data_IF_164529562656
#
_entry.id   IF_164529562656
#
_cell.length_a   1.000
_cell.length_b   1.000
_cell.length_c   1.000
_cell.angle_alpha   90.00
_cell.angle_beta   90.00
_cell.angle_gamma   90.00
#
_symmetry.space_group_name_H-M   'P 1'
#
loop_
_entity.id
_entity.type
_entity.pdbx_description
1 polymer ?
#
# COMPACT_ATOMS: atom_id res chain seq x y z
N UNK A 1 14.07 59.39 17.26
CA UNK A 1 12.75 58.51 16.60
C UNK A 1 12.11 57.20 17.59
N UNK A 2 11.46 57.40 17.90
CA UNK A 2 10.58 56.52 18.66
C UNK A 2 10.04 55.34 17.72
N UNK A 3 10.23 54.10 17.77
CA UNK A 3 9.83 53.02 17.57
C UNK A 3 8.50 52.45 17.81
N UNK A 4 7.24 52.58 16.66
CA UNK A 4 6.03 52.23 17.57
C UNK A 4 5.91 50.73 17.81
N UNK A 5 6.64 50.27 18.87
CA UNK A 5 6.82 48.85 18.82
C UNK A 5 4.88 48.19 19.48
N UNK A 6 4.28 48.79 18.59
CA UNK A 6 2.63 48.73 18.85
C UNK A 6 2.20 47.82 18.18
N UNK A 7 2.42 48.49 16.91
CA UNK A 7 2.45 47.59 15.30
C UNK A 7 3.06 46.83 15.19
N UNK A 8 4.11 46.63 15.89
CA UNK A 8 5.27 45.28 15.69
C UNK A 8 3.91 44.05 16.31
N UNK A 9 3.79 44.47 17.57
CA UNK A 9 3.53 43.18 18.40
C UNK A 9 1.69 43.02 17.81
N UNK A 10 1.10 44.16 17.97
CA UNK A 10 -0.36 43.70 16.78
C UNK A 10 -0.11 43.03 15.53
N UNK A 11 0.79 42.83 14.86
CA UNK A 11 0.74 42.53 13.38
C UNK A 11 1.50 40.58 14.02
N UNK A 12 2.05 40.24 14.68
CA UNK A 12 2.69 39.20 15.02
C UNK A 12 1.47 38.32 15.90
N UNK A 13 0.18 39.00 16.75
CA UNK A 13 -0.58 38.73 17.13
C UNK A 13 -1.55 38.45 15.98
N UNK A 14 -1.59 39.21 15.10
CA UNK A 14 -2.52 39.24 13.75
C UNK A 14 -1.85 37.77 12.83
N UNK A 15 -1.10 37.61 12.57
CA UNK A 15 -0.33 36.58 12.20
C UNK A 15 -0.55 34.93 13.14
N UNK A 16 -0.52 35.06 14.27
CA UNK A 16 -0.18 34.10 14.86
C UNK A 16 -2.13 33.63 14.92
N UNK A 17 -3.03 34.88 15.06
CA UNK A 17 -4.60 34.20 15.05
C UNK A 17 -4.96 33.75 13.36
N UNK A 18 -4.17 34.19 12.64
CA UNK A 18 -4.47 33.65 11.44
C UNK A 18 -4.15 32.31 11.08
N UNK A 19 -2.97 31.84 11.61
CA UNK A 19 -2.28 30.46 11.79
C UNK A 19 -3.10 29.51 12.57
N UNK A 20 -3.15 30.15 13.95
CA UNK A 20 -4.06 29.42 14.81
C UNK A 20 -5.42 29.00 14.31
N UNK A 21 -6.59 29.50 13.32
CA UNK A 21 -7.44 29.15 12.72
C UNK A 21 -7.49 28.74 11.52
N UNK A 22 -6.25 28.34 10.52
CA UNK A 22 -6.21 27.23 9.73
C UNK A 22 -6.18 25.82 10.29
N UNK A 23 -7.26 24.62 10.66
CA UNK A 23 -6.55 23.33 11.27
C UNK A 23 -5.68 23.09 10.39
N UNK A 24 -4.27 23.05 10.46
CA UNK A 24 -3.41 22.68 10.16
C UNK A 24 -3.84 21.23 10.09
N UNK A 25 -3.72 20.68 11.26
CA UNK A 25 -4.31 19.72 11.46
C UNK A 25 -5.68 18.99 12.25
N UNK A 26 -6.56 19.27 11.50
CA UNK A 26 -8.08 18.29 11.95
C UNK A 26 -7.62 16.83 11.93
N UNK A 27 -7.86 16.78 13.14
CA UNK A 27 -7.52 15.14 13.33
C UNK A 27 -8.79 14.65 12.95
N UNK A 28 -9.27 14.17 11.80
CA UNK A 28 -10.03 13.32 11.16
C UNK A 28 -9.76 11.85 10.94
N UNK A 29 -8.76 11.62 11.66
CA UNK A 29 -7.81 10.83 11.78
C UNK A 29 -8.21 9.13 12.98
N UNK A 30 -9.34 9.62 13.50
CA UNK A 30 -9.39 9.05 15.10
C UNK A 30 -10.74 8.11 14.85
N UNK A 31 -11.93 9.03 13.63
CA UNK A 31 -13.20 8.15 13.66
C UNK A 31 -12.89 6.46 12.74
N UNK A 32 -11.69 5.93 12.67
CA UNK A 32 -11.50 4.43 12.33
C UNK A 32 -12.55 4.03 13.19
N UNK A 33 -13.90 3.58 13.71
CA UNK A 33 -13.79 2.72 14.79
C UNK A 33 -12.59 1.42 15.08
N UNK A 34 -12.10 1.50 15.92
CA UNK A 34 -10.97 0.64 16.49
C UNK A 34 -11.49 -0.95 16.23
N UNK A 35 -11.53 -1.32 15.65
CA UNK A 35 -12.50 -3.04 14.90
C UNK A 35 -12.28 -3.02 13.94
N UNK A 36 -11.42 -3.16 12.86
CA UNK A 36 -10.79 -3.57 11.55
C UNK A 36 -9.65 -4.47 11.75
N UNK A 37 -9.54 -5.13 12.93
CA UNK A 37 -9.07 -6.41 13.15
C UNK A 37 -8.72 -6.80 11.84
N UNK A 38 -7.99 -6.60 10.55
CA UNK A 38 -7.54 -7.81 9.57
C UNK A 38 -7.38 -8.92 10.32
N UNK A 39 -7.88 -10.22 10.32
CA UNK A 39 -7.46 -11.00 10.65
C UNK A 39 -6.16 -11.37 9.97
N UNK A 40 -4.91 -11.55 10.25
CA UNK A 40 -3.63 -11.59 9.73
C UNK A 40 -4.10 -13.13 8.90
N UNK A 41 -4.83 -13.54 7.79
CA UNK A 41 -4.18 -15.11 6.95
C UNK A 41 -3.11 -15.26 7.39
N UNK A 42 -2.49 -16.06 7.90
CA UNK A 42 -0.78 -16.74 7.84
C UNK A 42 0.03 -15.81 6.83
N UNK A 43 0.70 -14.97 7.51
CA UNK A 43 1.74 -14.18 6.00
C UNK A 43 0.96 -13.43 5.32
N UNK A 44 -0.18 -12.99 5.21
CA UNK A 44 -1.02 -11.54 4.42
C UNK A 44 0.04 -10.49 4.48
N UNK A 45 0.05 -10.13 3.24
CA UNK A 45 1.19 -8.42 3.07
C UNK A 45 0.40 -7.38 2.86
N UNK A 46 0.74 -6.10 3.25
CA UNK A 46 -0.23 -5.26 3.07
C UNK A 46 0.85 -3.88 2.64
N UNK A 47 -0.07 -3.18 1.66
CA UNK A 47 1.28 -1.76 1.83
C UNK A 47 0.09 -0.79 1.11
N UNK A 48 0.24 0.69 1.27
CA UNK A 48 -0.69 1.72 0.59
C UNK A 48 0.59 2.52 -0.16
N UNK A 49 0.23 3.31 -1.38
CA UNK A 49 0.62 4.77 -1.13
C UNK A 49 0.74 5.49 -0.21
N UNK A 50 1.44 6.73 -0.71
CA UNK A 50 2.20 7.94 0.03
C UNK A 50 0.59 8.44 1.05
N UNK A 51 -0.18 8.93 0.00
CA UNK A 51 -1.43 9.34 0.80
C UNK A 51 -1.76 8.65 2.00
N UNK A 52 -1.92 7.24 1.53
CA UNK A 52 -2.75 6.07 2.21
C UNK A 52 -3.75 5.95 2.43
N UNK A 53 -4.41 7.08 0.75
CA UNK A 53 -6.24 6.29 0.72
C UNK A 53 -6.22 4.96 0.01
N UNK A 54 -4.84 4.64 -1.12
CA UNK A 54 -4.70 3.70 -1.77
C UNK A 54 -4.10 2.43 -0.48
N UNK A 55 -5.26 1.21 -0.48
CA UNK A 55 -4.48 0.28 0.64
C UNK A 55 -4.64 -1.05 -0.24
N UNK A 56 -3.76 -2.13 -0.53
CA UNK A 56 -3.23 -3.21 -0.67
C UNK A 56 -3.12 -4.33 0.45
N UNK A 57 -4.05 -5.19 -0.05
CA UNK A 57 -3.66 -6.39 0.88
C UNK A 57 -3.40 -7.72 -0.02
N UNK A 58 -2.28 -8.55 -0.28
CA UNK A 58 -2.27 -9.91 -0.81
C UNK A 58 -1.93 -10.95 0.24
N UNK A 59 -2.68 -11.77 0.22
CA UNK A 59 -2.86 -12.87 1.16
C UNK A 59 -2.99 -14.04 0.22
N UNK A 60 -2.43 -15.18 0.98
CA UNK A 60 -2.58 -16.55 0.37
C UNK A 60 -3.47 -17.56 1.26
N UNK A 61 -4.58 -18.14 0.65
CA UNK A 61 -5.41 -19.34 1.76
C UNK A 61 -5.47 -20.76 1.09
N UNK A 62 -6.54 -20.69 -0.11
CA UNK A 62 -6.90 -21.48 -0.71
C UNK A 62 -6.08 -20.93 -2.08
N UNK A 63 -6.31 -20.11 -3.07
CA UNK A 63 -5.78 -19.36 -3.38
C UNK A 63 -4.89 -18.41 -3.27
N UNK A 64 -3.55 -17.46 -4.42
CA UNK A 64 -3.17 -15.89 -4.17
C UNK A 64 -4.32 -15.04 -4.35
N UNK A 65 -4.40 -14.17 -3.54
CA UNK A 65 -5.54 -12.90 -4.02
C UNK A 65 -5.09 -11.55 -3.33
N UNK A 66 -5.77 -10.41 -4.05
CA UNK A 66 -4.94 -9.31 -3.49
C UNK A 66 -6.73 -8.67 -3.38
N UNK A 67 -6.78 -7.77 -2.40
CA UNK A 67 -7.92 -6.45 -2.27
C UNK A 67 -7.52 -5.67 -2.02
N UNK A 68 -7.77 -4.51 -2.06
CA UNK A 68 -7.61 -3.08 -2.31
C UNK A 68 -8.74 -2.37 -1.89
N UNK A 69 -8.50 -1.12 -1.41
CA UNK A 69 -9.47 -0.15 -0.87
C UNK A 69 -9.08 1.18 -1.42
N UNK A 70 -9.91 1.93 -1.51
CA UNK A 70 -9.41 3.71 -2.34
C UNK A 70 -9.89 4.09 -0.97
N UNK A 71 -10.62 4.49 0.39
CA UNK A 71 -10.53 4.78 1.38
C UNK A 71 -10.14 4.50 2.70
N UNK A 72 -8.77 4.79 2.60
CA UNK A 72 -8.07 4.73 3.60
C UNK A 72 -8.03 3.26 4.46
N UNK A 73 -8.82 2.00 3.89
CA UNK A 73 -8.96 1.07 4.42
C UNK A 73 -10.26 0.40 5.25
N UNK A 74 -10.61 1.96 4.94
CA UNK A 74 -12.50 1.51 5.91
C UNK A 74 -13.06 0.52 5.26
N UNK A 75 -13.18 0.56 3.92
CA UNK A 75 -13.82 -0.96 3.02
C UNK A 75 -13.05 -1.35 2.22
N UNK A 76 -13.27 -2.25 1.56
CA UNK A 76 -11.78 -3.06 0.61
C UNK A 76 -13.23 -3.81 -0.47
N UNK A 77 -12.35 -3.68 -1.23
CA UNK A 77 -13.50 -4.76 -3.08
C UNK A 77 -13.05 -6.33 -2.74
N UNK A 78 -14.27 -6.55 -3.69
CA UNK A 78 -14.15 -7.85 -3.44
C UNK A 78 -12.51 -8.25 -4.30
N UNK A 79 -12.21 -9.74 -3.71
CA UNK A 79 -10.91 -10.23 -4.35
C UNK A 79 -10.42 -10.53 -5.43
N UNK A 80 -9.21 -9.95 -5.73
CA UNK A 80 -9.31 -10.88 -7.17
C UNK A 80 -7.83 -11.47 -7.33
N UNK A 81 -8.21 -12.95 -7.47
CA UNK A 81 -7.16 -13.99 -7.84
C UNK A 81 -6.17 -14.10 -8.39
N UNK A 82 -5.09 -13.84 -8.08
CA UNK A 82 -4.32 -13.73 -9.16
C UNK A 82 -3.44 -15.41 -9.65
N UNK A 83 -3.57 -16.43 -8.88
CA UNK A 83 -3.01 -18.07 -8.82
C UNK A 83 -3.43 -19.12 -7.85
N UNK A 84 -3.24 -20.32 -8.19
CA UNK A 84 -3.83 -21.35 -7.10
C UNK A 84 -3.20 -21.22 -6.17
N UNK A 85 -1.54 -20.36 -6.49
CA UNK A 85 -0.59 -20.78 -4.97
C UNK A 85 -0.92 -20.76 -4.11
N UNK A 86 -0.63 -20.94 -2.75
CA UNK A 86 -0.87 -20.82 -1.15
C UNK A 86 0.63 -20.33 -0.55
N UNK A 87 1.55 -20.48 -1.28
CA UNK A 87 3.08 -19.38 -0.83
C UNK A 87 2.76 -18.01 -0.14
N UNK A 88 3.74 -18.04 0.63
CA UNK A 88 3.37 -16.19 1.57
C UNK A 88 3.72 -15.33 0.12
N UNK A 89 2.82 -14.21 -0.07
CA UNK A 89 3.03 -13.16 -1.34
C UNK A 89 4.04 -11.71 -0.66
N UNK A 90 5.04 -11.30 -1.55
CA UNK A 90 5.57 -10.38 -0.96
C UNK A 90 4.52 -9.16 -2.34
N UNK A 91 4.51 -7.95 -1.72
CA UNK A 91 3.79 -6.56 -2.19
C UNK A 91 4.09 -5.13 -2.26
N UNK A 92 4.39 -4.89 -3.16
CA UNK A 92 5.10 -3.34 -3.18
C UNK A 92 4.04 -2.33 -4.51
N UNK A 93 4.31 -1.10 -4.08
CA UNK A 93 3.89 0.19 -4.65
C UNK A 93 4.10 0.96 -5.16
N UNK A 94 3.75 2.38 -5.98
CA UNK A 94 4.53 3.59 -6.30
C UNK A 94 4.02 4.81 -5.09
N UNK A 95 4.37 5.53 -5.15
CA UNK A 95 3.70 6.26 -4.53
C UNK A 95 2.36 7.40 -4.44
N UNK A 96 2.06 7.05 -5.56
CA UNK A 96 0.60 7.29 -6.31
C UNK A 96 -0.29 6.18 -6.11
N UNK A 97 0.11 4.76 -5.47
CA UNK A 97 -0.73 3.71 -5.86
C UNK A 97 -0.81 2.58 -7.02
N UNK A 98 -0.55 4.06 -8.20
CA UNK A 98 -0.55 3.53 -9.27
C UNK A 98 -0.14 2.26 -10.37
N UNK A 99 0.75 1.80 -9.85
CA UNK A 99 1.54 0.41 -9.91
C UNK A 99 1.56 -0.33 -8.77
N UNK A 100 1.03 -1.64 -8.59
CA UNK A 100 1.03 -2.31 -7.86
C UNK A 100 1.63 -3.61 -7.93
N UNK A 101 2.70 -3.94 -7.36
CA UNK A 101 3.35 -5.37 -7.85
C UNK A 101 3.25 -6.14 -6.60
N UNK A 102 3.06 -7.80 -6.84
CA UNK A 102 2.78 -8.68 -6.12
C UNK A 102 3.79 -9.91 -7.18
N UNK A 103 4.60 -10.72 -6.23
CA UNK A 103 5.09 -12.00 -6.13
C UNK A 103 4.55 -13.08 -4.93
N UNK A 104 4.73 -13.84 -5.75
CA UNK A 104 4.38 -15.38 -4.72
C UNK A 104 5.04 -16.84 -5.31
N UNK A 105 4.95 -17.66 -4.45
CA UNK A 105 5.76 -18.99 -4.55
C UNK A 105 4.92 -20.04 -4.87
N UNK A 106 4.76 -20.74 -5.82
CA UNK A 106 3.69 -21.77 -6.46
C UNK A 106 4.11 -22.93 -7.08
N UNK A 107 3.93 -24.24 -6.23
CA UNK A 107 4.64 -25.13 -6.95
C UNK A 107 6.98 -25.16 -7.06
N UNK A 108 7.30 -24.64 -6.66
CA UNK A 108 8.88 -24.16 -7.10
C UNK A 108 9.10 -23.24 -7.39
N UNK A 109 7.73 -22.24 -8.09
CA UNK A 109 8.06 -21.49 -9.31
C UNK A 109 7.46 -19.89 -8.57
N UNK A 110 8.40 -18.79 -8.94
CA UNK A 110 8.07 -17.50 -8.33
C UNK A 110 7.63 -17.29 -9.71
N UNK A 111 6.59 -16.75 -9.10
CA UNK A 111 5.30 -15.69 -10.11
C UNK A 111 5.45 -14.34 -9.98
N UNK A 112 5.30 -13.24 -10.73
CA UNK A 112 4.71 -12.29 -10.59
C UNK A 112 3.66 -11.60 -11.17
N UNK A 113 2.80 -10.74 -10.95
CA UNK A 113 1.67 -10.23 -11.41
C UNK A 113 1.56 -8.44 -11.30
N UNK A 114 1.23 -7.34 -12.15
CA UNK A 114 0.95 -6.23 -11.93
C UNK A 114 -0.14 -5.94 -12.10
N UNK A 115 -0.31 -4.61 -11.70
CA UNK A 115 -1.85 -3.73 -11.99
C UNK A 115 -0.94 -2.36 -12.10
N UNK A 116 -0.93 -1.66 -13.56
CA UNK A 116 -0.81 0.03 -13.61
C UNK A 116 -2.61 1.06 -13.61
N UNK A 117 -3.57 0.17 -12.49
CA UNK A 117 -4.80 1.01 -12.73
C UNK A 117 -5.13 0.81 -11.23
N UNK A 118 -4.19 1.20 -10.53
CA UNK A 118 -4.53 1.34 -9.23
C UNK A 118 -5.11 -0.24 -7.87
N UNK A 119 -4.53 -1.01 -8.77
CA UNK A 119 -4.89 -2.52 -8.37
C UNK A 119 -6.55 -2.63 -9.21
N UNK A 120 -6.56 -1.93 -10.20
CA UNK A 120 -8.46 -2.48 -10.85
C UNK A 120 -8.76 -3.62 -11.46
N UNK A 121 -7.21 -4.11 -12.28
CA UNK A 121 -6.85 -4.99 -13.08
C UNK A 121 -5.17 -5.59 -12.93
N UNK A 122 -5.21 -6.90 -12.91
CA UNK A 122 -4.09 -7.49 -12.99
C UNK A 122 -3.43 -8.25 -14.22
N UNK A 123 -2.49 -8.00 -14.96
CA UNK A 123 -2.25 -9.12 -16.09
C UNK A 123 -1.83 -10.45 -15.92
N UNK A 124 -1.78 -11.31 -16.36
CA UNK A 124 -1.20 -12.72 -16.19
C UNK A 124 -0.18 -12.95 -15.36
N UNK A 125 -0.31 -13.88 -14.73
CA UNK A 125 1.17 -14.12 -13.92
C UNK A 125 2.03 -14.61 -15.02
N UNK A 126 3.77 -13.63 -14.26
CA UNK A 126 4.31 -14.33 -15.69
C UNK A 126 5.51 -15.25 -14.48
N UNK A 127 6.18 -16.30 -14.67
CA UNK A 127 7.14 -16.80 -14.06
C UNK A 127 8.59 -16.56 -14.23
N UNK A 128 8.69 -16.00 -13.48
CA UNK A 128 10.29 -15.45 -13.24
C UNK A 128 11.33 -16.65 -12.84
N UNK A 129 11.03 -17.37 -12.16
CA UNK A 129 12.08 -18.33 -12.03
C UNK A 129 11.32 -19.66 -11.56
N UNK A 130 12.07 -20.65 -11.89
CA UNK A 130 11.58 -22.28 -11.21
C UNK A 130 12.80 -22.77 -10.34
N UNK A 131 12.29 -23.39 -9.45
CA UNK A 131 13.51 -24.40 -8.21
C UNK A 131 13.12 -25.55 -8.75
N UNK A 132 14.18 -25.51 -9.66
CA UNK A 132 14.63 -27.48 -10.23
C UNK A 132 16.31 -27.06 -10.50
N UNK A 133 16.90 -28.61 -10.80
CA UNK A 133 18.26 -28.57 -10.98
C UNK A 133 18.78 -28.31 -11.98
N UNK A 134 17.53 -28.29 -13.00
CA UNK A 134 18.64 -27.50 -14.30
C UNK A 134 18.55 -25.76 -14.58
N UNK A 135 17.10 -25.08 -13.82
CA UNK A 135 17.62 -24.16 -13.45
C UNK A 135 18.95 -23.46 -12.93
N UNK A 136 19.26 -24.34 -11.51
CA UNK A 136 20.11 -24.01 -11.23
C UNK A 136 21.56 -23.89 -11.83
N UNK A 137 21.73 -25.05 -12.73
CA UNK A 137 22.51 -25.00 -14.12
C UNK A 137 22.61 -24.50 -14.64
N UNK A 138 21.98 -24.19 -15.12
CA UNK A 138 21.86 -22.84 -16.30
C UNK A 138 22.31 -21.51 -15.53
N UNK A 139 21.74 -21.10 -14.52
CA UNK A 139 22.20 -20.04 -13.98
C UNK A 139 23.64 -19.72 -13.46
N UNK A 140 24.44 -20.77 -12.92
CA UNK A 140 25.75 -20.99 -12.45
C UNK A 140 26.34 -21.25 -13.49
N UNK A 141 26.31 -21.44 -14.79
CA UNK A 141 27.00 -21.81 -16.31
C UNK A 141 28.01 -23.00 -15.54
N UNK A 142 27.73 -23.90 -15.17
CA UNK A 142 28.44 -25.48 -14.63
C UNK A 142 27.77 -26.09 -15.82
#
# INVERSE_FOLDING_TARGET
MKRNIKYFLFLSVLIFAIFSNTKIFAEEFWDIPAKQIVKSATGAKIVSDTAGKNVYVAYACISMNIKKSSDYGKTFSSSSQLGSGVGLPNISTNDTGEYVYVIWVEDKKLFSSASSDNGGSFIDPIELYTCDIESFITETNI
#
